data_IF_636325312466
#
_entry.id   IF_636325312466
#
_cell.length_a   1.000
_cell.length_b   1.000
_cell.length_c   1.000
_cell.angle_alpha   90.00
_cell.angle_beta   90.00
_cell.angle_gamma   90.00
#
_symmetry.space_group_name_H-M   'P 1'
#
loop_
_entity.id
_entity.type
_entity.pdbx_description
1 polymer ?
#
# COMPACT_ATOMS: atom_id res chain seq x y z
N UNK A 1 -9.61 20.95 9.53
CA UNK A 1 -9.10 20.54 8.01
C UNK A 1 -10.59 18.91 8.00
N UNK A 2 -11.28 19.35 6.92
CA UNK A 2 -12.54 19.26 6.99
C UNK A 2 -12.13 17.04 5.97
N UNK A 3 -12.33 16.54 6.77
CA UNK A 3 -12.74 15.73 6.15
C UNK A 3 -14.14 15.09 5.37
N UNK A 4 -14.13 15.41 3.47
CA UNK A 4 -14.52 15.15 2.98
C UNK A 4 -14.82 14.00 2.52
N UNK A 5 -16.64 13.39 3.10
CA UNK A 5 -16.93 12.19 2.39
C UNK A 5 -16.66 12.14 1.12
N UNK A 6 -15.23 11.42 1.12
CA UNK A 6 -14.74 10.99 -0.39
C UNK A 6 -14.01 9.63 -0.21
N UNK A 7 -13.83 8.51 -1.52
CA UNK A 7 -13.14 7.09 -0.87
C UNK A 7 -11.77 7.47 -0.51
N UNK A 8 -11.39 6.96 0.38
CA UNK A 8 -9.81 6.37 0.69
C UNK A 8 -9.02 7.24 -0.29
N UNK A 9 -7.89 7.84 0.04
CA UNK A 9 -6.93 8.63 -0.93
C UNK A 9 -5.65 7.36 -1.52
N UNK A 10 -4.83 8.43 -2.17
CA UNK A 10 -3.16 6.97 -2.91
C UNK A 10 -2.32 7.48 -1.35
N UNK A 11 -2.63 8.22 -0.84
CA UNK A 11 -1.63 9.04 0.31
C UNK A 11 -1.99 8.21 1.74
N UNK A 12 -3.50 7.86 2.16
CA UNK A 12 -3.84 6.56 3.24
C UNK A 12 -3.52 5.24 2.79
N UNK A 13 -3.40 4.64 1.78
CA UNK A 13 -2.84 3.58 1.03
C UNK A 13 -1.45 3.66 1.53
N UNK A 14 -0.56 4.18 0.78
CA UNK A 14 0.62 5.01 1.23
C UNK A 14 1.09 4.55 2.68
N UNK A 15 0.61 5.22 3.47
CA UNK A 15 0.53 5.13 4.55
C UNK A 15 0.72 4.31 5.35
N UNK A 16 -0.70 3.37 4.85
CA UNK A 16 -0.69 2.10 5.95
C UNK A 16 0.31 1.07 5.43
N UNK A 17 0.86 1.63 3.77
CA UNK A 17 1.52 0.54 3.31
C UNK A 17 2.99 0.96 4.51
N UNK A 18 3.42 1.79 4.64
CA UNK A 18 4.72 2.07 5.57
C UNK A 18 4.41 1.48 6.94
N UNK A 19 3.51 1.96 7.63
CA UNK A 19 3.07 1.26 8.73
C UNK A 19 2.97 -0.20 9.04
N UNK A 20 2.86 -0.66 8.39
CA UNK A 20 2.59 -2.65 7.92
C UNK A 20 3.67 -2.71 7.09
N UNK A 21 5.03 -2.36 6.82
CA UNK A 21 5.45 -2.60 6.38
C UNK A 21 7.00 -3.97 6.60
N UNK A 22 6.88 -4.98 5.99
CA UNK A 22 6.19 -5.50 5.04
C UNK A 22 5.10 -5.59 4.89
N UNK A 23 4.07 -5.08 4.18
CA UNK A 23 2.48 -5.34 4.36
C UNK A 23 1.69 -6.49 3.63
N UNK A 24 0.61 -6.95 4.24
CA UNK A 24 0.19 -8.12 3.10
C UNK A 24 -1.28 -6.71 2.72
N UNK A 25 -1.55 -7.44 1.77
CA UNK A 25 -2.56 -6.37 1.06
C UNK A 25 -3.91 -6.67 1.69
N UNK A 26 -4.35 -7.61 2.46
CA UNK A 26 -5.42 -7.53 3.55
C UNK A 26 -5.23 -6.51 4.68
N UNK A 27 -3.72 -6.49 5.17
CA UNK A 27 -3.49 -5.51 6.37
C UNK A 27 -3.90 -3.86 5.91
N UNK A 28 -3.42 -3.41 4.38
CA UNK A 28 -3.51 -2.31 4.16
C UNK A 28 -5.16 -2.09 3.84
N UNK A 29 -5.60 -3.20 3.49
CA UNK A 29 -7.35 -3.09 2.84
C UNK A 29 -7.92 -2.81 4.26
N UNK A 30 -7.91 -3.50 5.39
CA UNK A 30 -8.24 -3.23 6.76
C UNK A 30 -8.17 -2.25 7.31
N UNK A 31 -6.87 -1.19 7.36
CA UNK A 31 -6.65 -0.03 8.14
C UNK A 31 -6.98 1.16 7.18
N UNK A 32 -7.37 1.19 5.75
CA UNK A 32 -8.05 2.03 5.16
C UNK A 32 -9.67 1.72 4.52
N UNK A 33 -10.11 0.46 5.36
CA UNK A 33 -11.37 0.18 5.31
C UNK A 33 -12.05 0.11 3.61
N UNK A 34 -11.13 -0.61 2.82
CA UNK A 34 -11.83 -1.25 1.69
C UNK A 34 -11.72 -2.72 1.90
N UNK A 35 -11.98 -3.07 0.23
CA UNK A 35 -12.10 -4.47 0.17
C UNK A 35 -10.62 -4.75 -0.31
N UNK A 36 -9.96 -5.89 0.02
CA UNK A 36 -8.52 -6.65 -0.29
C UNK A 36 -8.57 -6.48 -1.98
N UNK A 37 -9.56 -6.58 -2.49
CA UNK A 37 -9.43 -6.37 -3.92
C UNK A 37 -9.32 -4.96 -5.22
N UNK A 38 -9.70 -3.82 -4.39
CA UNK A 38 -9.85 -2.41 -4.51
C UNK A 38 -8.15 -1.71 -3.83
N UNK A 39 -8.14 -2.15 -2.65
CA UNK A 39 -6.66 -2.13 -2.24
C UNK A 39 -5.48 -2.60 -3.35
N UNK A 40 -5.56 -3.65 -3.49
CA UNK A 40 -4.80 -4.11 -4.57
C UNK A 40 -4.38 -3.50 -5.75
N UNK A 41 -5.74 -3.64 -6.46
CA UNK A 41 -5.61 -2.45 -7.54
C UNK A 41 -5.65 -0.97 -7.40
N UNK A 42 -5.77 -0.64 -6.69
CA UNK A 42 -4.81 0.92 -6.49
C UNK A 42 -3.80 0.97 -5.98
N UNK A 43 -3.12 -0.25 -4.98
CA UNK A 43 -1.73 -0.45 -4.90
C UNK A 43 -0.72 -0.58 -6.57
N UNK A 44 -1.54 -1.31 -6.78
CA UNK A 44 -0.58 -1.84 -8.54
C UNK A 44 -0.67 -0.14 -9.48
N UNK A 45 -1.94 0.63 -9.31
CA UNK A 45 -1.52 1.98 -9.81
C UNK A 45 -1.23 2.56 -9.61
N UNK A 46 -0.64 2.77 -8.16
CA UNK A 46 -0.08 3.24 -7.28
C UNK A 46 1.68 3.28 -8.00
N UNK A 47 2.25 1.54 -7.51
CA UNK A 47 3.23 1.21 -8.06
C UNK A 47 3.60 1.57 -9.37
N UNK A 48 2.45 1.65 -10.88
CA UNK A 48 2.77 1.68 -12.42
C UNK A 48 2.73 3.34 -12.39
N UNK A 49 2.27 4.01 -11.47
CA UNK A 49 2.05 5.49 -12.05
C UNK A 49 3.24 6.50 -12.25
N UNK A 50 4.20 6.09 -11.28
CA UNK A 50 5.36 6.21 -10.95
C UNK A 50 6.78 5.80 -11.40
N UNK A 51 7.85 6.93 -11.81
CA UNK A 51 9.16 6.85 -11.98
C UNK A 51 9.98 5.42 -10.92
N UNK A 52 9.55 6.38 -10.16
CA UNK A 52 10.23 6.36 -8.45
C UNK A 52 8.77 6.23 -7.55
N UNK A 53 8.05 4.69 -7.68
CA UNK A 53 6.95 4.90 -6.67
C UNK A 53 6.99 4.58 -5.39
N UNK A 54 6.45 5.05 -4.61
CA UNK A 54 6.13 5.43 -3.05
C UNK A 54 5.90 4.10 -2.25
N UNK A 55 5.19 2.95 -3.27
CA UNK A 55 5.50 1.94 -2.57
C UNK A 55 5.39 0.93 -3.83
N UNK A 56 6.04 -0.46 -3.26
CA UNK A 56 6.97 -1.19 -4.23
C UNK A 56 6.25 -2.98 -3.74
N UNK A 57 5.87 -3.86 -4.71
CA UNK A 57 5.51 -5.48 -3.95
C UNK A 57 6.91 -6.12 -4.42
N UNK A 58 6.67 -7.46 -3.62
CA UNK A 58 7.31 -8.60 -4.02
C UNK A 58 7.00 -9.88 -3.34
N UNK A 59 7.48 -10.67 -3.61
CA UNK A 59 7.14 -12.09 -3.12
C UNK A 59 8.14 -12.46 -1.91
N UNK A 60 7.57 -12.78 -1.00
CA UNK A 60 8.03 -13.32 -0.27
C UNK A 60 7.62 -14.91 -0.04
N UNK A 61 8.10 -15.95 -0.54
CA UNK A 61 7.83 -17.22 -0.23
C UNK A 61 6.83 -17.01 -1.45
N UNK A 62 5.32 -17.73 -1.06
CA UNK A 62 3.89 -17.89 -2.01
C UNK A 62 3.25 -16.14 -1.99
N UNK A 63 4.06 -15.04 -0.85
CA UNK A 63 2.63 -14.38 -0.03
C UNK A 63 3.28 -13.24 -1.07
N UNK A 64 2.46 -12.41 -1.55
CA UNK A 64 2.77 -11.05 -2.19
C UNK A 64 3.03 -9.97 -0.83
N UNK A 65 3.51 -9.06 -0.87
CA UNK A 65 3.58 -7.99 0.24
C UNK A 65 3.80 -6.48 -0.86
N UNK A 66 3.75 -5.80 0.30
CA UNK A 66 3.96 -4.16 -0.42
C UNK A 66 4.91 -3.68 0.92
N UNK A 67 5.71 -2.68 0.37
CA UNK A 67 6.46 -2.38 0.92
C UNK A 67 6.81 -0.69 0.73
N UNK A 68 7.08 0.61 1.72
CA UNK A 68 7.26 1.25 1.26
C UNK A 68 8.40 2.01 0.73
N UNK A 69 8.52 2.87 0.02
CA UNK A 69 10.41 3.28 -0.64
C UNK A 69 10.94 3.34 0.55
N UNK A 70 10.96 3.95 2.05
CA UNK A 70 11.65 4.22 3.07
C UNK A 70 12.39 2.66 3.59
N UNK A 71 11.62 1.47 2.87
CA UNK A 71 12.02 0.04 3.85
C UNK A 71 13.63 -0.20 3.47
N UNK A 72 14.40 0.32 4.20
CA UNK A 72 16.01 -0.91 4.26
C UNK A 72 15.73 -2.29 4.63
N UNK A 73 15.65 -2.86 3.79
CA UNK A 73 15.83 -4.29 4.59
C UNK A 73 17.37 -4.51 5.42
N UNK A 74 17.02 -4.85 6.92
CA UNK A 74 17.98 -4.88 8.03
C UNK A 74 19.32 -5.63 6.71
N UNK A 75 20.62 -5.00 6.88
CA UNK A 75 21.63 -5.67 6.57
C UNK A 75 22.32 -6.75 6.99
#
# INVERSE_FOLDING_TARGET
MAASKGGVTDEELIEAVKEHTPAGTSEVAEHVALSRQAADNRLRQIEGRHATPPVWSTKIGPTKVWLHADHVAPR
#
